data_IF_012532201246
#
_entry.id   IF_012532201246
#
_cell.length_a   1.000
_cell.length_b   1.000
_cell.length_c   1.000
_cell.angle_alpha   90.00
_cell.angle_beta   90.00
_cell.angle_gamma   90.00
#
_symmetry.space_group_name_H-M   'P 1'
#
loop_
_entity.id
_entity.type
_entity.pdbx_description
1 polymer ?
#
# COMPACT_ATOMS: atom_id res chain seq x y z
N UNK A 1 -1.96 30.17 -3.23
CA UNK A 1 -0.99 29.27 -3.49
C UNK A 1 -0.73 29.35 -5.24
N UNK A 2 -0.98 30.90 -5.66
CA UNK A 2 -1.04 31.29 -7.30
C UNK A 2 0.26 31.56 -7.63
N UNK A 3 1.44 31.57 -7.20
CA UNK A 3 3.11 31.66 -6.67
C UNK A 3 3.68 29.97 -6.37
N UNK A 4 2.71 29.25 -6.58
CA UNK A 4 3.05 27.46 -6.09
C UNK A 4 2.87 26.80 -6.78
N UNK A 5 3.56 25.18 -6.97
CA UNK A 5 3.54 24.28 -8.01
C UNK A 5 3.52 23.13 -6.95
N UNK A 6 2.47 22.19 -7.42
CA UNK A 6 2.14 21.08 -6.61
C UNK A 6 1.78 19.70 -6.99
N UNK A 7 2.82 18.63 -6.57
CA UNK A 7 3.26 17.36 -7.08
C UNK A 7 3.78 16.78 -5.77
N UNK A 8 2.94 15.12 -6.42
CA UNK A 8 3.32 13.79 -5.56
C UNK A 8 2.59 14.77 -4.30
N UNK A 9 1.34 14.80 -4.52
CA UNK A 9 0.74 14.98 -3.31
C UNK A 9 -0.73 13.97 -2.91
N UNK A 10 -1.05 13.43 -1.44
CA UNK A 10 -2.18 12.76 -1.57
C UNK A 10 -3.19 13.67 -1.29
N UNK A 11 -4.51 13.52 -1.86
CA UNK A 11 -5.25 14.32 -1.18
C UNK A 11 -6.52 13.35 -1.03
N UNK A 12 -7.20 13.50 0.07
CA UNK A 12 -8.62 12.55 0.65
C UNK A 12 -9.77 13.25 -0.17
N UNK A 13 -10.51 14.34 0.34
CA UNK A 13 -11.59 14.83 -0.11
C UNK A 13 -11.99 16.41 -0.31
N UNK A 14 -10.84 17.11 -0.06
CA UNK A 14 -11.14 18.63 -0.21
C UNK A 14 -9.64 19.12 -0.60
N UNK A 15 -9.23 19.88 -1.58
CA UNK A 15 -8.24 20.56 -2.26
C UNK A 15 -8.46 21.68 -2.84
N UNK A 16 -8.28 23.06 -1.88
CA UNK A 16 -8.59 24.25 -2.26
C UNK A 16 -7.50 24.51 -3.16
N UNK A 17 -7.71 24.71 -4.50
CA UNK A 17 -6.43 24.87 -4.98
C UNK A 17 -6.38 26.19 -6.31
N UNK A 18 -5.44 26.88 -6.14
CA UNK A 18 -5.11 27.87 -7.51
C UNK A 18 -3.67 27.86 -8.27
N UNK A 19 -3.06 26.86 -8.14
CA UNK A 19 -1.68 26.44 -8.63
C UNK A 19 -2.70 25.57 -10.57
N UNK A 20 -1.94 25.94 -10.86
CA UNK A 20 -2.47 25.63 -12.69
C UNK A 20 -1.86 24.08 -12.68
N UNK A 21 -1.25 23.51 -11.70
CA UNK A 21 -0.76 22.26 -11.55
C UNK A 21 -2.23 21.22 -10.99
N UNK A 22 -3.41 22.14 -11.11
CA UNK A 22 -4.47 21.90 -10.28
C UNK A 22 -5.34 21.54 -11.51
N UNK A 23 -5.23 21.94 -12.44
CA UNK A 23 -6.05 22.77 -13.80
C UNK A 23 -5.57 22.59 -15.06
N UNK A 24 -6.40 21.41 -15.78
CA UNK A 24 -6.30 21.41 -16.76
C UNK A 24 -5.91 22.98 -17.80
N UNK A 25 -5.56 22.47 -18.80
CA UNK A 25 -4.96 24.18 -19.56
C UNK A 25 -6.22 24.54 -20.03
N UNK A 26 -6.57 25.59 -20.15
CA UNK A 26 -8.12 26.86 -20.43
C UNK A 26 -9.13 26.09 -18.98
N UNK A 27 -9.21 25.24 -17.84
CA UNK A 27 -9.68 24.72 -17.28
C UNK A 27 -9.78 25.82 -15.80
N UNK A 28 -8.68 26.59 -15.79
CA UNK A 28 -8.05 27.30 -14.54
C UNK A 28 -9.58 28.28 -14.03
N UNK A 29 -9.75 28.41 -12.89
CA UNK A 29 -11.11 29.45 -11.62
C UNK A 29 -11.06 30.34 -11.99
N UNK A 30 -9.45 31.31 -11.85
CA UNK A 30 -9.27 32.18 -11.61
C UNK A 30 -9.21 32.85 -13.16
N UNK A 31 -8.88 32.20 -14.44
CA UNK A 31 -8.83 32.61 -15.85
C UNK A 31 -10.47 32.79 -16.19
N UNK A 32 -11.24 31.68 -15.69
CA UNK A 32 -12.12 31.59 -16.59
C UNK A 32 -13.75 32.40 -15.56
N UNK A 33 -13.16 32.52 -14.22
CA UNK A 33 -14.36 33.29 -13.27
C UNK A 33 -14.81 32.75 -12.52
N UNK A 34 -14.98 31.26 -12.52
CA UNK A 34 -16.16 30.12 -12.17
C UNK A 34 -15.80 30.01 -10.80
N UNK A 35 -15.16 30.40 -9.66
CA UNK A 35 -15.20 30.07 -8.32
C UNK A 35 -15.41 28.69 -8.01
N UNK A 36 -14.78 27.77 -8.42
CA UNK A 36 -14.77 26.26 -8.38
C UNK A 36 -13.29 25.96 -7.84
N UNK A 37 -13.03 26.21 -7.08
CA UNK A 37 -11.52 25.47 -6.26
C UNK A 37 -10.86 24.41 -6.00
N UNK A 38 -12.03 23.09 -6.24
CA UNK A 38 -11.85 21.93 -5.78
C UNK A 38 -11.75 21.11 -7.41
N UNK A 39 -10.44 20.90 -7.45
CA UNK A 39 -10.25 20.25 -8.69
C UNK A 39 -10.61 18.75 -9.56
N UNK A 40 -11.52 18.47 -8.27
CA UNK A 40 -12.05 16.67 -8.49
C UNK A 40 -12.93 16.48 -9.99
N UNK A 41 -12.35 16.91 -10.92
CA UNK A 41 -13.05 16.49 -12.39
C UNK A 41 -12.35 15.57 -13.22
N UNK A 42 -10.80 16.40 -13.01
CA UNK A 42 -9.66 15.86 -14.21
C UNK A 42 -8.90 14.88 -13.79
N UNK A 43 -9.17 13.60 -13.41
CA UNK A 43 -8.35 12.84 -12.73
C UNK A 43 -6.96 12.76 -14.00
N UNK A 44 -7.36 12.56 -15.23
CA UNK A 44 -6.25 12.20 -16.02
C UNK A 44 -4.80 13.61 -15.74
N UNK A 45 -5.43 14.78 -15.59
CA UNK A 45 -4.55 16.16 -15.63
C UNK A 45 -3.71 16.05 -13.87
N UNK A 46 -4.72 15.94 -13.04
CA UNK A 46 -4.21 15.28 -11.94
C UNK A 46 -3.42 14.27 -11.59
N UNK A 47 -3.10 13.27 -11.98
CA UNK A 47 -2.46 12.08 -12.34
C UNK A 47 -0.94 12.37 -12.86
N UNK A 48 -1.23 13.09 -13.96
CA UNK A 48 0.20 13.33 -14.57
C UNK A 48 1.03 14.52 -14.05
N UNK A 49 0.45 14.87 -13.10
CA UNK A 49 0.97 15.83 -11.90
C UNK A 49 1.59 15.33 -10.44
N UNK A 50 1.36 14.18 -10.64
CA UNK A 50 1.40 13.57 -9.29
C UNK A 50 0.35 13.91 -8.07
N UNK A 51 -0.64 14.35 -8.69
CA UNK A 51 -1.56 14.43 -7.53
C UNK A 51 -2.94 13.09 -7.15
N UNK A 52 -2.63 12.33 -6.51
CA UNK A 52 -3.31 11.50 -5.95
C UNK A 52 -5.06 12.12 -5.50
N UNK A 53 -5.73 12.24 -6.10
CA UNK A 53 -7.43 12.87 -5.24
C UNK A 53 -8.23 11.48 -5.43
N UNK A 54 -8.07 11.47 -4.60
CA UNK A 54 -9.45 10.10 -3.46
C UNK A 54 -10.76 11.00 -3.86
N UNK A 55 -11.34 11.63 -4.08
CA UNK A 55 -12.69 12.23 -4.39
C UNK A 55 -12.99 11.99 -5.40
N UNK A 56 -11.72 12.19 -6.58
CA UNK A 56 -12.16 12.08 -7.96
C UNK A 56 -11.86 10.60 -8.51
N UNK A 57 -11.47 9.96 -7.62
CA UNK A 57 -11.42 8.39 -8.12
C UNK A 57 -12.49 7.82 -7.38
N UNK A 58 -13.00 7.91 -6.34
CA UNK A 58 -14.41 7.79 -6.17
C UNK A 58 -15.39 8.18 -7.67
N UNK A 59 -15.80 7.40 -8.28
CA UNK A 59 -17.39 7.24 -9.24
C UNK A 59 -18.38 8.61 -8.25
N UNK A 60 -18.92 9.36 -8.83
CA UNK A 60 -20.04 9.95 -7.89
C UNK A 60 -20.66 9.48 -7.03
N UNK A 61 -20.32 8.86 -5.53
CA UNK A 61 -21.34 8.18 -4.95
C UNK A 61 -20.43 8.63 -3.20
N UNK A 62 -21.20 7.80 -2.18
CA UNK A 62 -20.84 7.81 -1.06
C UNK A 62 -19.89 6.95 -0.13
N UNK A 63 -18.78 7.94 -0.10
CA UNK A 63 -17.14 7.35 -0.09
C UNK A 63 -16.36 7.53 -1.47
N UNK A 64 -15.17 8.63 -0.58
CA UNK A 64 -13.95 8.67 -1.28
C UNK A 64 -12.75 7.76 -1.30
N UNK A 65 -12.19 7.55 -2.11
CA UNK A 65 -10.94 6.77 -2.07
C UNK A 65 -10.15 7.33 -0.82
N UNK A 66 -9.54 6.87 -0.15
CA UNK A 66 -8.67 7.30 1.05
C UNK A 66 -6.98 6.84 0.95
N UNK A 67 -6.11 8.13 1.13
CA UNK A 67 -5.10 7.81 0.87
C UNK A 67 -4.71 6.74 2.11
N UNK A 68 -4.91 6.78 3.54
CA UNK A 68 -5.22 5.79 4.42
C UNK A 68 -5.07 4.33 3.88
N UNK A 69 -5.66 4.06 3.43
CA UNK A 69 -5.82 2.53 2.75
C UNK A 69 -4.81 2.33 1.57
N UNK A 70 -3.64 3.46 1.11
CA UNK A 70 -2.31 3.43 0.44
C UNK A 70 -1.48 3.36 0.95
N UNK A 71 -1.42 3.21 2.22
CA UNK A 71 0.13 3.49 3.67
C UNK A 71 -0.41 2.23 3.79
N UNK A 72 0.93 1.99 4.81
CA UNK A 72 1.19 0.78 5.56
C UNK A 72 0.42 1.09 7.11
N UNK A 73 0.59 1.68 7.46
CA UNK A 73 0.07 2.19 8.73
C UNK A 73 0.13 3.85 9.68
N UNK A 74 -0.46 4.56 8.65
CA UNK A 74 -0.82 5.77 8.97
C UNK A 74 -1.37 6.13 10.39
N UNK A 75 -1.30 7.26 10.49
CA UNK A 75 -2.14 7.22 11.79
C UNK A 75 -3.95 7.75 11.04
N UNK A 76 -4.35 7.77 12.46
CA UNK A 76 -5.75 7.71 12.24
C UNK A 76 -6.66 8.25 13.38
N UNK A 77 -6.99 9.40 12.91
CA UNK A 77 -8.05 10.45 14.19
C UNK A 77 -8.90 9.27 15.02
N UNK A 78 -9.26 8.52 14.76
CA UNK A 78 -10.16 7.46 15.97
C UNK A 78 -9.48 7.15 16.63
N UNK A 79 -8.04 7.13 16.69
CA UNK A 79 -7.25 6.56 17.92
C UNK A 79 -7.11 7.55 19.30
N UNK A 80 -7.56 8.81 18.73
CA UNK A 80 -7.33 9.70 19.69
C UNK A 80 -8.64 9.65 20.45
N UNK A 81 -9.73 8.63 20.53
CA UNK A 81 -10.73 8.80 21.58
C UNK A 81 -10.40 7.67 22.38
N UNK A 82 -11.35 7.76 23.70
CA UNK A 82 -11.23 7.01 24.59
C UNK A 82 -11.75 5.71 24.06
N UNK A 83 -11.03 4.41 25.06
CA UNK A 83 -11.49 3.06 24.46
C UNK A 83 -12.35 2.91 24.65
N UNK A 84 -13.51 3.62 25.49
CA UNK A 84 -15.19 3.31 25.84
C UNK A 84 -15.74 3.63 24.38
N UNK A 85 -15.47 4.74 24.04
CA UNK A 85 -15.81 5.45 22.77
C UNK A 85 -15.49 4.66 21.52
N UNK A 86 -14.44 4.04 21.40
CA UNK A 86 -14.24 2.91 20.63
C UNK A 86 -14.80 1.75 20.72
N UNK A 87 -14.88 1.15 21.82
CA UNK A 87 -15.70 0.05 21.79
C UNK A 87 -17.57 0.49 21.45
N UNK A 88 -17.62 1.31 21.77
CA UNK A 88 -19.02 1.95 21.90
C UNK A 88 -19.59 1.96 20.48
N UNK A 89 -18.82 2.79 19.26
CA UNK A 89 -18.37 3.02 17.87
C UNK A 89 -18.12 1.83 16.90
N UNK A 90 -17.64 0.67 17.70
CA UNK A 90 -17.04 -0.25 16.73
C UNK A 90 -17.22 -1.40 17.39
N UNK A 91 -17.85 -1.83 18.13
CA UNK A 91 -18.08 -2.95 19.22
C UNK A 91 -16.97 -3.94 20.04
N UNK A 92 -15.51 -3.20 19.54
CA UNK A 92 -14.40 -3.33 20.30
C UNK A 92 -12.99 -2.30 19.67
N UNK A 93 -12.46 -2.51 20.57
CA UNK A 93 -11.16 -1.33 20.42
C UNK A 93 -10.42 -1.96 19.20
N UNK A 94 -10.37 -1.12 17.92
CA UNK A 94 -9.42 -1.63 16.96
C UNK A 94 -8.04 -1.70 17.13
N UNK A 95 -7.64 -0.67 18.02
CA UNK A 95 -6.33 0.16 18.15
C UNK A 95 -6.05 -0.22 19.53
N UNK A 96 -4.70 -1.00 19.56
CA UNK A 96 -4.67 -1.55 20.74
C UNK A 96 -2.99 -1.15 21.61
N UNK A 97 -2.43 0.11 20.78
CA UNK A 97 -0.95 1.01 21.57
C UNK A 97 -1.76 2.23 20.83
N UNK A 98 -1.18 2.72 22.12
CA UNK A 98 -0.95 4.72 22.21
C UNK A 98 0.31 5.06 21.68
N UNK A 99 1.03 4.44 21.23
CA UNK A 99 2.17 4.55 21.13
C UNK A 99 2.50 5.28 19.61
N UNK A 100 3.87 6.19 19.47
CA UNK A 100 3.93 6.57 18.14
C UNK A 100 4.34 5.64 17.09
N UNK A 101 3.59 4.86 16.47
CA UNK A 101 3.94 3.10 15.62
C UNK A 101 3.32 3.48 14.32
N UNK A 102 3.44 5.08 13.57
CA UNK A 102 2.58 5.13 12.44
C UNK A 102 4.06 4.87 10.99
N UNK A 103 4.01 3.60 10.19
CA UNK A 103 4.08 3.63 8.77
C UNK A 103 3.40 4.40 8.10
N UNK A 104 4.21 5.38 7.33
CA UNK A 104 3.49 6.69 6.50
C UNK A 104 4.06 5.78 5.08
N UNK A 105 4.74 4.69 4.52
CA UNK A 105 5.46 4.50 3.54
C UNK A 105 4.35 3.87 2.36
N UNK A 106 4.15 4.19 1.54
CA UNK A 106 3.72 3.40 0.64
C UNK A 106 3.30 1.54 0.98
N UNK A 107 2.19 1.25 0.66
CA UNK A 107 1.99 0.06 1.39
C UNK A 107 2.30 -0.54 -0.32
N UNK A 108 3.13 -1.95 0.03
CA UNK A 108 3.05 -3.07 -1.37
C UNK A 108 2.19 -3.20 -1.77
N UNK A 109 1.98 -2.94 -3.73
CA UNK A 109 1.08 -2.93 -4.59
C UNK A 109 0.20 -1.41 -4.46
N UNK A 110 0.68 -0.58 -4.16
CA UNK A 110 -0.38 0.89 -3.92
C UNK A 110 -0.26 1.33 -4.94
N UNK A 111 -1.58 2.32 -5.15
CA UNK A 111 -1.27 3.12 -6.45
C UNK A 111 -0.18 4.71 -5.96
N UNK A 112 -0.02 4.86 -5.40
CA UNK A 112 0.89 5.39 -4.85
C UNK A 112 2.66 5.43 -5.38
N UNK A 113 2.62 4.21 -5.59
CA UNK A 113 3.84 3.85 -6.01
C UNK A 113 4.49 4.15 -7.54
N UNK A 114 5.56 4.63 -7.66
CA UNK A 114 5.99 5.20 -9.04
C UNK A 114 4.80 5.78 -9.69
N UNK A 115 4.15 6.66 -9.61
CA UNK A 115 3.00 7.50 -9.24
C UNK A 115 3.27 8.91 -9.67
N UNK A 116 4.51 9.50 -9.16
CA UNK A 116 4.55 11.03 -8.79
C UNK A 116 5.95 11.25 -9.80
N UNK A 117 5.61 12.64 -10.29
CA UNK A 117 6.92 13.55 -11.01
C UNK A 117 8.36 13.52 -10.34
N UNK A 118 9.21 13.61 -11.17
CA UNK A 118 10.66 14.09 -10.76
C UNK A 118 10.41 16.34 -10.92
N UNK A 119 10.82 16.12 -9.30
CA UNK A 119 10.94 17.50 -9.33
C UNK A 119 12.57 17.78 -9.04
N UNK A 120 12.60 19.16 -9.80
CA UNK A 120 14.37 18.61 -9.97
C UNK A 120 14.93 19.84 -8.90
N UNK A 121 16.31 19.25 -8.29
CA UNK A 121 16.45 19.90 -7.25
C UNK A 121 15.63 19.47 -5.74
N UNK A 122 15.07 18.37 -5.88
CA UNK A 122 14.45 17.95 -4.74
C UNK A 122 14.32 16.41 -4.77
N UNK A 123 14.22 15.69 -5.57
CA UNK A 123 13.57 14.58 -5.90
C UNK A 123 14.90 13.56 -6.79
N UNK A 124 15.38 14.06 -7.42
CA UNK A 124 16.04 13.67 -8.86
C UNK A 124 17.42 13.51 -8.51
N UNK A 125 17.84 13.23 -7.01
CA UNK A 125 19.02 12.90 -6.66
C UNK A 125 20.32 13.76 -6.72
N UNK A 126 20.12 15.61 -7.07
CA UNK A 126 20.75 16.66 -7.54
C UNK A 126 21.09 17.48 -6.39
N UNK A 127 22.24 17.33 -5.47
CA UNK A 127 22.15 18.59 -4.64
C UNK A 127 22.03 19.76 -4.78
N UNK A 128 21.70 20.29 -6.44
CA UNK A 128 21.75 21.55 -6.88
C UNK A 128 20.26 21.90 -6.86
N UNK A 129 19.62 22.84 -6.12
CA UNK A 129 18.26 22.96 -6.39
C UNK A 129 18.07 23.49 -7.90
N UNK A 130 17.07 24.23 -7.75
CA UNK A 130 16.29 25.23 -9.58
C UNK A 130 16.14 26.62 -9.39
N UNK A 131 17.26 27.35 -9.86
CA UNK A 131 17.14 28.83 -9.70
C UNK A 131 16.34 29.23 -10.56
N UNK A 132 15.49 30.34 -9.86
CA UNK A 132 14.49 30.44 -10.63
C UNK A 132 14.88 31.46 -11.75
N UNK A 133 14.32 31.48 -12.30
CA UNK A 133 14.71 31.45 -14.31
C UNK A 133 15.08 33.14 -14.21
N UNK A 134 14.50 34.08 -13.82
CA UNK A 134 14.12 35.50 -13.51
C UNK A 134 15.51 36.05 -12.95
N UNK A 135 15.44 35.80 -11.55
CA UNK A 135 16.89 36.22 -10.67
C UNK A 135 17.66 35.37 -10.23
N UNK A 136 17.57 33.78 -10.77
CA UNK A 136 18.71 32.77 -10.59
C UNK A 136 18.87 32.30 -9.06
N UNK A 137 17.96 32.84 -8.32
CA UNK A 137 17.52 32.43 -7.35
C UNK A 137 17.10 31.10 -6.52
N UNK A 138 17.82 30.17 -5.82
CA UNK A 138 17.44 29.01 -6.07
C UNK A 138 16.74 28.96 -4.37
N UNK A 139 15.73 28.88 -4.56
CA UNK A 139 14.68 29.06 -3.20
C UNK A 139 14.76 27.49 -2.45
N UNK A 140 15.37 26.25 -2.87
CA UNK A 140 15.56 25.32 -1.86
C UNK A 140 16.57 25.59 -0.87
N UNK A 141 16.27 24.82 0.50
CA UNK A 141 17.40 24.79 1.11
C UNK A 141 18.46 23.95 1.11
N UNK A 142 19.93 24.79 1.16
CA UNK A 142 21.20 24.51 0.83
C UNK A 142 21.50 22.69 1.82
N UNK A 143 21.90 21.48 0.70
CA UNK A 143 22.10 20.65 1.62
C UNK A 143 23.37 20.79 2.81
N UNK A 144 22.62 20.51 3.18
CA UNK A 144 23.90 19.93 4.73
C UNK A 144 24.80 19.57 4.67
N UNK A 145 25.02 18.23 3.98
CA UNK A 145 25.82 17.55 3.34
C UNK A 145 25.61 16.59 1.71
N UNK A 146 26.53 16.46 1.40
CA UNK A 146 26.65 15.99 -0.19
C UNK A 146 25.68 14.49 -0.40
N UNK A 147 24.89 14.22 -1.17
CA UNK A 147 23.59 13.46 -1.60
C UNK A 147 22.55 13.46 -0.04
N UNK A 148 22.07 14.72 0.60
CA UNK A 148 20.61 14.48 1.09
C UNK A 148 19.87 14.72 0.72
N UNK A 149 19.68 15.06 -0.97
CA UNK A 149 18.69 15.24 -2.04
C UNK A 149 18.88 13.81 -2.51
N UNK A 150 18.59 13.09 -2.16
CA UNK A 150 18.10 11.22 -2.74
C UNK A 150 17.59 11.30 -4.21
N UNK A 151 17.93 10.66 -4.66
CA UNK A 151 17.21 10.15 -6.11
C UNK A 151 15.81 8.88 -5.61
N UNK A 152 14.97 9.26 -6.05
CA UNK A 152 13.81 8.18 -5.87
C UNK A 152 14.12 7.10 -6.17
N UNK A 153 13.47 5.86 -5.51
CA UNK A 153 13.87 4.40 -5.82
C UNK A 153 12.41 4.18 -6.96
N UNK A 154 12.77 3.45 -7.89
CA UNK A 154 12.35 2.35 -8.84
C UNK A 154 11.79 3.50 -9.99
N UNK A 155 11.01 3.17 -11.07
CA UNK A 155 10.96 3.65 -12.35
C UNK A 155 10.54 5.56 -12.34
N UNK A 156 9.55 5.74 -11.24
CA UNK A 156 9.63 7.32 -11.03
C UNK A 156 9.22 7.72 -9.53
N UNK A 157 9.19 8.75 -9.02
CA UNK A 157 8.98 9.16 -7.72
C UNK A 157 7.66 8.59 -7.08
N UNK A 158 7.28 8.05 -5.55
CA UNK A 158 6.23 8.10 -5.29
C UNK A 158 5.24 9.05 -4.79
N UNK A 159 4.35 9.11 -4.96
CA UNK A 159 3.19 10.00 -4.52
C UNK A 159 3.36 10.28 -2.73
N UNK A 160 3.73 10.93 -2.59
CA UNK A 160 4.09 11.51 -0.55
C UNK A 160 4.97 11.91 -0.31
N UNK A 161 5.88 11.54 0.86
CA UNK A 161 6.91 11.82 1.53
C UNK A 161 7.69 10.51 1.63
N UNK A 162 7.23 9.11 0.89
CA UNK A 162 8.34 8.79 1.07
C UNK A 162 8.58 7.69 -0.01
N UNK A 163 9.78 7.14 -0.21
CA UNK A 163 9.66 6.35 -1.68
C UNK A 163 9.87 4.57 -0.77
N UNK A 164 8.77 4.14 -1.62
CA UNK A 164 8.61 3.02 -1.31
C UNK A 164 9.96 2.13 -1.52
N UNK A 165 10.40 0.87 -0.90
CA UNK A 165 12.02 0.17 -0.83
C UNK A 165 13.29 1.31 -0.52
N UNK A 166 12.99 2.53 0.08
CA UNK A 166 14.12 3.47 0.38
C UNK A 166 14.56 2.37 1.36
N UNK A 167 16.39 2.58 1.46
CA UNK A 167 16.78 2.37 2.73
C UNK A 167 17.10 3.55 4.14
N UNK A 168 16.02 4.36 3.91
CA UNK A 168 16.03 5.65 4.56
C UNK A 168 14.56 5.92 4.76
N UNK A 169 13.79 6.02 5.88
CA UNK A 169 12.95 6.58 6.74
C UNK A 169 12.77 7.69 7.80
N UNK A 170 12.34 8.19 7.64
CA UNK A 170 11.95 9.88 8.32
C UNK A 170 10.77 9.47 9.66
N UNK A 171 11.32 8.63 10.53
CA UNK A 171 9.87 8.64 11.35
C UNK A 171 9.95 9.85 11.72
N UNK A 172 8.66 10.11 12.06
CA UNK A 172 8.19 11.67 12.77
C UNK A 172 8.34 11.47 14.24
N UNK A 173 8.65 12.59 14.68
CA UNK A 173 8.22 12.96 16.58
C UNK A 173 9.69 13.22 17.08
N UNK A 174 9.58 12.77 18.24
CA UNK A 174 10.73 13.03 19.24
C UNK A 174 11.83 11.65 19.24
N UNK A 175 12.78 12.78 19.14
CA UNK A 175 14.45 11.40 18.80
C UNK A 175 14.69 11.33 20.38
N UNK A 176 14.69 10.16 20.96
CA UNK A 176 15.51 9.76 22.09
C UNK A 176 17.20 9.82 22.33
N UNK A 177 17.62 9.59 23.47
CA UNK A 177 19.20 9.53 23.23
C UNK A 177 19.89 8.16 23.02
N UNK A 178 18.46 7.21 22.69
CA UNK A 178 19.49 5.37 22.16
C UNK A 178 18.17 5.33 20.75
N UNK A 179 18.73 4.39 20.17
CA UNK A 179 18.07 4.04 19.12
C UNK A 179 16.70 3.25 19.78
N UNK A 180 15.80 4.24 19.16
CA UNK A 180 13.87 3.85 19.39
C UNK A 180 12.97 3.67 18.22
N UNK A 181 11.85 3.26 18.87
CA UNK A 181 10.66 3.50 18.01
C UNK A 181 10.92 2.41 16.87
N UNK A 182 10.55 1.04 16.87
CA UNK A 182 10.83 -0.15 16.18
C UNK A 182 9.64 0.07 15.39
N UNK A 183 9.93 0.25 14.83
CA UNK A 183 9.35 -1.36 13.18
C UNK A 183 9.40 -2.23 12.59
N UNK A 184 8.94 -3.36 13.05
CA UNK A 184 7.35 -3.38 13.96
C UNK A 184 8.30 -3.10 15.07
N UNK A 185 6.75 -2.70 15.75
CA UNK A 185 6.99 -2.54 17.31
C UNK A 185 7.39 -3.48 17.73
N UNK A 186 7.81 -3.33 18.99
CA UNK A 186 8.05 -4.06 20.41
C UNK A 186 6.90 -5.06 20.37
N UNK A 187 6.98 -6.33 20.41
CA UNK A 187 5.34 -7.53 20.48
C UNK A 187 4.36 -7.23 19.65
N UNK A 188 5.00 -6.79 18.53
CA UNK A 188 3.84 -6.48 17.21
C UNK A 188 3.73 -8.15 16.36
N UNK A 189 2.28 -8.65 16.44
CA UNK A 189 1.40 -9.53 15.95
C UNK A 189 1.20 -8.67 14.60
N UNK A 190 1.02 -10.32 13.50
CA UNK A 190 0.21 -10.23 11.88
C UNK A 190 1.19 -9.42 11.13
N UNK A 191 2.78 -9.37 11.33
CA UNK A 191 3.51 -8.46 10.88
C UNK A 191 3.42 -9.20 9.44
N UNK A 192 3.42 -8.22 8.52
CA UNK A 192 3.57 -8.89 7.04
C UNK A 192 4.59 -9.65 6.30
N UNK A 193 5.07 -10.96 5.72
CA UNK A 193 5.92 -11.86 5.67
C UNK A 193 7.18 -10.98 4.76
N UNK A 194 7.02 -9.87 4.02
CA UNK A 194 7.86 -9.29 3.06
C UNK A 194 7.91 -8.05 3.73
N UNK A 195 8.55 -7.72 5.38
CA UNK A 195 8.69 -6.48 6.11
C UNK A 195 9.96 -6.18 6.08
N UNK A 196 10.08 -4.78 6.96
CA UNK A 196 11.12 -4.10 6.78
C UNK A 196 11.92 -3.82 8.77
N UNK A 197 12.67 -4.41 8.99
CA UNK A 197 12.65 -3.27 10.33
C UNK A 197 13.74 -2.25 10.22
N UNK A 198 13.03 -1.42 10.61
CA UNK A 198 13.45 0.06 10.97
C UNK A 198 13.61 0.65 12.50
N UNK A 199 13.94 1.62 12.32
CA UNK A 199 14.53 1.73 13.65
C UNK A 199 14.80 3.80 13.63
N UNK A 200 14.86 4.68 14.69
CA UNK A 200 15.25 5.94 14.93
C UNK A 200 16.33 5.90 15.60
N UNK A 201 17.61 6.59 14.44
CA UNK A 201 18.83 7.21 15.60
C UNK A 201 18.88 8.26 16.54
N UNK A 202 19.53 7.52 17.05
CA UNK A 202 19.77 8.71 18.96
C UNK A 202 19.73 10.02 18.37
N UNK A 203 19.13 10.94 19.27
CA UNK A 203 19.48 12.52 18.85
C UNK A 203 21.38 12.92 18.72
N UNK A 204 21.76 13.04 17.87
CA UNK A 204 22.95 13.90 17.88
C UNK A 204 22.95 15.44 16.87
N UNK A 205 24.15 16.09 17.22
CA UNK A 205 24.52 17.24 16.48
C UNK A 205 25.27 16.75 15.33
N UNK A 206 26.03 16.06 15.13
CA UNK A 206 26.65 15.58 14.04
C UNK A 206 26.66 14.05 14.01
N UNK A 207 26.48 13.26 12.79
CA UNK A 207 26.28 12.23 12.38
C UNK A 207 27.33 11.59 11.43
N UNK A 208 28.29 12.32 11.85
CA UNK A 208 29.72 11.97 10.73
C UNK A 208 30.34 10.55 11.72
N UNK A 209 30.03 9.72 10.55
CA UNK A 209 30.47 8.16 11.10
C UNK A 209 29.58 7.33 12.10
N UNK A 210 28.61 8.13 12.59
CA UNK A 210 27.53 7.54 12.99
C UNK A 210 27.61 5.59 12.68
N UNK A 211 27.51 4.85 13.27
CA UNK A 211 27.08 3.70 12.71
C UNK A 211 25.94 2.54 13.52
N UNK A 212 24.96 2.07 13.54
CA UNK A 212 23.84 1.18 13.25
C UNK A 212 24.33 -0.16 14.24
N UNK A 213 24.79 -1.16 14.67
CA UNK A 213 24.96 -2.51 14.02
C UNK A 213 23.12 -3.18 14.79
N UNK A 214 22.69 -3.87 13.73
CA UNK A 214 21.38 -4.26 13.69
C UNK A 214 21.47 -5.64 13.67
N UNK A 215 21.02 -6.70 15.03
CA UNK A 215 21.13 -7.94 15.48
C UNK A 215 19.66 -8.28 15.17
N UNK A 216 19.37 -9.70 14.78
CA UNK A 216 18.18 -9.82 14.26
C UNK A 216 18.15 -11.78 14.15
N UNK A 217 17.46 -12.89 15.28
CA UNK A 217 17.28 -14.05 15.40
C UNK A 217 16.25 -14.47 15.31
N UNK A 218 15.69 -15.46 14.78
CA UNK A 218 14.31 -16.54 15.00
C UNK A 218 14.59 -17.69 13.79
N UNK A 219 13.35 -18.11 13.33
CA UNK A 219 13.15 -18.90 12.40
C UNK A 219 13.68 -18.59 10.53
N UNK A 220 15.09 -19.33 10.65
CA UNK A 220 15.82 -19.36 9.31
C UNK A 220 16.72 -17.89 9.63
N UNK A 221 16.69 -17.11 10.69
CA UNK A 221 17.46 -15.84 10.11
C UNK A 221 18.42 -15.94 11.86
N UNK A 222 19.79 -15.41 11.74
CA UNK A 222 20.69 -15.31 12.58
C UNK A 222 21.78 -14.92 11.99
N UNK A 223 21.72 -13.27 12.37
CA UNK A 223 22.49 -12.35 11.57
C UNK A 223 22.56 -11.17 12.80
N UNK A 224 24.01 -10.27 12.16
CA UNK A 224 24.24 -9.11 13.12
C UNK A 224 24.63 -8.04 10.91
N UNK A 225 24.10 -6.93 11.15
CA UNK A 225 24.80 -6.47 10.21
C UNK A 225 24.87 -4.74 10.64
N UNK A 226 26.14 -4.19 9.73
CA UNK A 226 25.92 -2.78 10.33
C UNK A 226 25.04 -1.55 9.10
N UNK A 227 24.83 -0.38 9.53
CA UNK A 227 24.32 0.52 8.53
C UNK A 227 24.67 1.88 8.92
N UNK A 228 25.14 2.65 8.17
CA UNK A 228 25.63 4.22 8.43
C UNK A 228 24.85 4.77 8.49
N UNK A 229 24.63 5.68 9.38
CA UNK A 229 23.71 6.79 8.98
C UNK A 229 23.41 7.58 7.65
N UNK A 230 22.64 8.04 6.91
CA UNK A 230 21.10 7.63 7.36
C UNK A 230 20.49 6.83 7.23
N UNK A 231 20.76 5.43 6.62
CA UNK A 231 20.16 4.19 6.38
C UNK A 231 19.93 3.47 7.49
N UNK A 232 18.68 3.67 7.54
CA UNK A 232 17.51 2.89 9.25
C UNK A 232 16.41 1.94 8.84
N UNK A 233 16.96 1.28 7.25
CA UNK A 233 15.86 0.35 6.63
C UNK A 233 16.66 -1.23 6.54
N UNK A 234 16.18 -1.74 6.99
CA UNK A 234 16.76 -3.37 7.06
C UNK A 234 15.64 -4.34 5.87
N UNK A 235 15.79 -4.31 4.85
CA UNK A 235 15.02 -5.54 4.27
C UNK A 235 15.74 -6.75 4.70
N UNK A 236 14.85 -7.47 5.23
CA UNK A 236 15.21 -9.23 5.69
C UNK A 236 13.81 -9.79 5.31
N UNK A 237 13.84 -11.25 4.36
CA UNK A 237 12.95 -12.09 4.58
C UNK A 237 12.57 -12.92 5.65
N UNK A 238 11.40 -13.19 6.51
CA UNK A 238 10.88 -13.79 7.42
C UNK A 238 9.88 -15.44 6.79
N UNK A 239 10.45 -15.82 7.68
CA UNK A 239 9.26 -17.41 7.75
C UNK A 239 7.36 -17.02 8.27
N UNK A 240 6.83 -17.32 7.01
CA UNK A 240 5.50 -17.45 8.01
C UNK A 240 5.31 -17.63 9.14
N UNK A 241 4.43 -16.80 10.05
CA UNK A 241 4.35 -17.37 11.37
C UNK A 241 5.05 -17.27 12.31
N UNK A 242 7.15 -17.28 11.70
CA UNK A 242 7.93 -16.58 12.68
C UNK A 242 7.60 -15.60 13.65
N UNK A 243 8.50 -16.15 15.21
CA UNK A 243 9.08 -15.14 16.28
C UNK A 243 10.42 -14.65 15.77
N UNK A 244 10.84 -13.18 15.93
CA UNK A 244 11.73 -12.86 15.45
C UNK A 244 12.53 -11.81 17.03
N UNK A 245 13.19 -12.01 17.22
CA UNK A 245 13.92 -11.00 18.23
C UNK A 245 14.81 -10.49 17.81
N UNK A 246 15.39 -9.04 17.83
CA UNK A 246 16.06 -7.78 17.29
C UNK A 246 16.66 -6.84 17.83
N UNK A 247 17.66 -6.21 18.17
CA UNK A 247 18.15 -4.84 19.10
C UNK A 247 19.34 -4.18 17.76
N UNK A 248 18.87 -3.06 17.97
CA UNK A 248 19.94 -2.08 17.16
C UNK A 248 21.03 -1.22 18.63
N UNK A 249 22.13 -1.46 18.64
CA UNK A 249 22.61 -0.52 18.91
C UNK A 249 23.59 0.52 18.15
N UNK A 250 23.72 1.94 18.42
CA UNK A 250 24.66 3.00 17.55
C UNK A 250 25.10 3.51 18.82
N UNK A 251 26.59 3.27 17.93
CA UNK A 251 27.90 3.68 18.60
C UNK A 251 27.86 3.06 19.88
N UNK A 252 27.59 2.13 20.40
CA UNK A 252 27.65 1.60 21.86
C UNK A 252 26.54 1.58 22.68
N UNK A 253 25.43 2.73 22.12
CA UNK A 253 24.09 2.73 23.13
C UNK A 253 23.11 1.93 22.26
N UNK A 254 22.58 1.03 22.81
CA UNK A 254 21.68 0.47 23.02
C UNK A 254 19.91 0.79 22.99
N UNK A 255 19.25 0.30 21.72
CA UNK A 255 17.50 0.69 22.20
C UNK A 255 17.04 -0.60 23.05
N UNK A 256 17.55 -1.38 23.21
CA UNK A 256 17.13 -2.65 23.99
C UNK A 256 16.54 -3.83 22.99
N UNK A 257 16.10 -5.10 23.47
CA UNK A 257 15.72 -5.93 22.50
C UNK A 257 13.79 -6.00 22.09
N UNK A 258 14.04 -6.16 20.88
CA UNK A 258 12.37 -6.15 20.39
C UNK A 258 12.30 -7.38 19.95
N UNK A 259 10.98 -7.65 19.68
CA UNK A 259 10.65 -8.66 19.35
C UNK A 259 8.95 -8.53 18.30
N UNK A 260 8.96 -9.48 17.56
CA UNK A 260 7.35 -9.17 16.71
C UNK A 260 7.26 -10.87 16.32
N UNK A 261 5.70 -11.12 15.59
CA UNK A 261 5.55 -11.94 15.18
C UNK A 261 5.08 -11.66 13.49
N UNK A 262 6.05 -12.57 12.42
CA UNK A 262 5.10 -12.23 11.20
C UNK A 262 4.11 -13.24 11.25
N UNK A 263 2.56 -12.39 10.23
CA UNK A 263 1.79 -12.94 9.67
C UNK A 263 2.13 -15.18 9.33
N UNK A 264 1.00 -15.77 9.10
CA UNK A 264 1.19 -17.10 8.12
C UNK A 264 0.59 -16.54 6.91
N UNK A 265 -0.40 -15.49 6.52
CA UNK A 265 -1.01 -15.05 5.10
C UNK A 265 -0.44 -13.63 4.88
N UNK A 266 -0.96 -13.81 3.63
CA UNK A 266 -0.94 -12.83 2.57
C UNK A 266 -2.07 -12.09 1.71
N UNK A 267 -2.57 -11.09 1.84
CA UNK A 267 -3.41 -10.37 0.93
C UNK A 267 -3.15 -9.78 -0.26
N UNK A 268 -3.90 -9.78 -1.23
CA UNK A 268 -3.63 -9.93 -2.36
C UNK A 268 -2.80 -8.43 -2.70
N UNK A 269 -1.90 -7.61 -3.61
CA UNK A 269 -1.71 -6.66 -4.05
C UNK A 269 -2.39 -5.69 -4.38
N UNK A 270 -3.05 -6.33 -5.39
CA UNK A 270 -4.36 -5.67 -6.06
C UNK A 270 -5.58 -6.93 -6.25
N UNK A 271 -6.57 -6.31 -6.33
CA UNK A 271 -7.92 -6.82 -7.00
C UNK A 271 -9.06 -6.30 -7.47
N UNK A 272 -9.41 -6.70 -8.81
CA UNK A 272 -10.66 -5.90 -9.30
C UNK A 272 -11.66 -6.86 -10.19
N UNK A 273 -13.19 -6.55 -10.24
CA UNK A 273 -14.07 -6.99 -11.42
C UNK A 273 -13.47 -6.36 -12.10
N UNK A 274 -13.63 -6.74 -13.24
CA UNK A 274 -13.56 -5.60 -14.31
C UNK A 274 -14.68 -6.82 -15.86
N UNK A 275 -15.58 -5.83 -16.65
CA UNK A 275 -16.11 -6.21 -17.19
C UNK A 275 -16.01 -6.53 -18.87
N UNK A 276 -15.61 -7.14 -19.01
CA UNK A 276 -14.31 -8.02 -20.40
C UNK A 276 -15.19 -7.54 -21.45
N UNK A 277 -16.52 -7.03 -21.56
CA UNK A 277 -17.09 -6.15 -22.46
C UNK A 277 -16.65 -4.86 -22.86
N UNK A 278 -16.46 -3.97 -21.94
CA UNK A 278 -15.68 -2.92 -22.05
C UNK A 278 -13.85 -2.94 -21.63
N UNK A 279 -13.66 -2.23 -22.87
CA UNK A 279 -12.24 -2.18 -22.72
C UNK A 279 -12.51 -0.70 -22.56
N UNK A 280 -11.75 -0.16 -21.36
CA UNK A 280 -11.47 0.85 -20.73
C UNK A 280 -10.06 0.60 -19.71
N UNK A 281 -9.94 1.71 -19.21
CA UNK A 281 -8.68 2.24 -18.67
C UNK A 281 -9.43 2.07 -17.02
N UNK A 282 -9.33 1.25 -16.06
CA UNK A 282 -9.91 1.62 -14.85
C UNK A 282 -8.98 2.37 -13.83
N UNK A 283 -10.00 3.23 -13.30
CA UNK A 283 -9.12 4.50 -11.73
C UNK A 283 -8.64 3.89 -10.84
N UNK A 284 -8.07 3.51 -10.32
CA UNK A 284 -7.39 2.96 -8.66
C UNK A 284 -8.41 3.42 -7.47
N UNK A 285 -9.70 2.92 -7.81
CA UNK A 285 -11.21 2.87 -6.88
C UNK A 285 -11.01 1.49 -6.03
N UNK A 286 -10.94 2.13 -4.47
CA UNK A 286 -10.95 0.98 -3.25
C UNK A 286 -12.50 0.67 -3.43
N UNK A 287 -12.94 -0.35 -4.04
CA UNK A 287 -14.44 -0.99 -4.17
C UNK A 287 -14.24 -1.78 -2.82
N UNK A 288 -15.46 -1.93 -2.19
CA UNK A 288 -15.59 -3.17 -1.17
C UNK A 288 -15.91 -4.60 -1.72
N UNK A 289 -15.89 -4.73 -3.02
CA UNK A 289 -16.68 -5.89 -3.52
C UNK A 289 -16.40 -6.48 -4.65
N UNK A 290 -15.63 -7.64 -5.22
CA UNK A 290 -15.69 -8.27 -6.52
C UNK A 290 -17.04 -9.00 -6.78
N UNK A 291 -17.37 -8.73 -7.85
CA UNK A 291 -18.48 -9.30 -8.75
C UNK A 291 -17.85 -10.08 -9.38
N UNK A 292 -19.10 -10.96 -9.62
CA UNK A 292 -18.60 -12.71 -10.43
C UNK A 292 -19.84 -12.79 -11.74
N UNK A 293 -19.67 -12.95 -12.59
CA UNK A 293 -21.24 -12.87 -13.29
C UNK A 293 -20.66 -12.89 -14.80
N UNK A 294 -21.73 -13.23 -15.24
CA UNK A 294 -21.15 -13.11 -16.84
C UNK A 294 -20.63 -12.70 -17.76
N UNK A 295 -20.44 -11.24 -17.81
CA UNK A 295 -19.62 -10.61 -18.07
C UNK A 295 -18.37 -9.92 -16.77
N UNK A 296 -18.52 -9.89 -15.91
CA UNK A 296 -17.41 -10.04 -15.11
C UNK A 296 -16.53 -10.69 -14.27
N UNK A 297 -15.66 -10.32 -14.51
CA UNK A 297 -14.39 -11.66 -13.90
C UNK A 297 -13.82 -11.26 -12.83
N UNK A 298 -13.35 -11.39 -11.57
CA UNK A 298 -12.74 -11.11 -10.51
C UNK A 298 -11.39 -11.81 -11.00
N UNK A 299 -10.52 -10.42 -10.69
CA UNK A 299 -8.81 -10.71 -11.08
C UNK A 299 -8.53 -10.92 -9.45
N UNK A 300 -7.34 -11.53 -8.94
CA UNK A 300 -6.14 -11.18 -7.51
C UNK A 300 -5.16 -11.66 -8.12
N UNK A 301 -4.53 -10.29 -7.56
CA UNK A 301 -2.99 -10.35 -7.54
C UNK A 301 -2.38 -10.92 -6.43
N UNK A 302 -1.43 -11.30 -6.00
CA UNK A 302 -0.95 -12.11 -4.98
C UNK A 302 1.04 -12.23 -5.09
N UNK A 303 1.69 -11.25 -4.39
CA UNK A 303 3.16 -11.43 -4.32
C UNK A 303 3.79 -12.63 -3.03
N UNK A 304 4.04 -13.74 -3.67
CA UNK A 304 4.72 -14.88 -3.22
C UNK A 304 5.56 -14.91 -2.31
N UNK A 305 5.92 -14.63 -1.39
CA UNK A 305 7.46 -14.09 -0.39
C UNK A 305 8.30 -15.74 -0.99
N UNK A 306 9.27 -14.99 -1.06
CA UNK A 306 10.31 -15.55 -1.09
C UNK A 306 10.99 -17.06 0.11
N UNK A 307 10.57 -16.50 0.90
CA UNK A 307 10.39 -17.87 2.11
C UNK A 307 9.65 -18.39 2.06
N UNK A 308 8.68 -18.35 1.49
CA UNK A 308 7.51 -19.94 0.91
C UNK A 308 8.41 -21.02 0.19
N UNK A 309 8.23 -22.44 0.16
CA UNK A 309 8.98 -22.88 -0.17
C UNK A 309 7.83 -24.63 -0.67
N UNK A 310 7.98 -25.72 -0.89
CA UNK A 310 7.02 -26.59 -1.03
C UNK A 310 6.70 -27.42 0.04
N UNK A 311 6.93 -27.03 1.26
CA UNK A 311 6.59 -28.05 2.79
C UNK A 311 5.47 -26.98 2.95
N UNK A 312 5.18 -26.25 2.69
CA UNK A 312 4.14 -24.94 2.89
C UNK A 312 3.08 -25.66 2.36
N UNK A 313 1.47 -26.00 3.30
CA UNK A 313 0.26 -26.05 2.66
C UNK A 313 -0.17 -24.72 2.06
N UNK A 314 -0.62 -24.45 0.71
CA UNK A 314 -1.31 -22.98 0.07
C UNK A 314 -2.57 -22.89 0.17
N UNK A 315 -3.05 -22.24 0.75
CA UNK A 315 -4.96 -22.34 0.57
C UNK A 315 -5.60 -21.03 0.77
N UNK A 316 -6.23 -20.76 -0.97
CA UNK A 316 -7.09 -19.56 -0.90
C UNK A 316 -8.10 -19.30 0.01
N UNK A 317 -8.19 -18.36 0.78
CA UNK A 317 -9.68 -17.66 1.39
C UNK A 317 -10.10 -17.17 0.72
N UNK A 318 -11.59 -16.76 0.24
CA UNK A 318 -12.40 -15.97 0.18
C UNK A 318 -13.74 -16.45 1.25
N UNK A 319 -14.16 -15.07 1.10
CA UNK A 319 -15.68 -14.61 1.90
C UNK A 319 -16.54 -13.75 0.61
N UNK A 320 -17.90 -14.82 0.12
CA UNK A 320 -19.16 -14.01 -0.44
C UNK A 320 -19.79 -12.93 0.56
N UNK A 321 -19.87 -12.17 -0.05
CA UNK A 321 -20.73 -11.27 1.03
C UNK A 321 -22.16 -11.14 0.55
N UNK A 322 -22.81 -11.84 -1.01
CA UNK A 322 -23.93 -11.94 -1.52
C UNK A 322 -23.68 -12.70 -2.47
N UNK A 323 -24.26 -13.95 -2.48
CA UNK A 323 -24.37 -14.99 -3.49
C UNK A 323 -26.17 -14.69 -3.66
N UNK A 324 -25.73 -14.25 -5.13
CA UNK A 324 -27.65 -13.31 -5.68
C UNK A 324 -28.12 -15.05 -6.20
N UNK A 325 -27.46 -15.59 -6.99
CA UNK A 325 -27.60 -16.43 -7.72
C UNK A 325 -26.60 -17.66 -8.01
N UNK A 326 -26.69 -18.48 -7.84
CA UNK A 326 -25.67 -19.69 -8.10
C UNK A 326 -26.02 -21.28 -8.08
N UNK A 327 -26.03 -21.38 -9.52
CA UNK A 327 -27.02 -23.06 -10.25
C UNK A 327 -25.89 -23.62 -10.78
N UNK A 328 -24.50 -22.81 -10.98
CA UNK A 328 -23.38 -23.73 -11.31
C UNK A 328 -22.81 -23.64 -10.25
N UNK A 329 -21.01 -23.22 -10.53
CA UNK A 329 -20.08 -22.98 -9.71
C UNK A 329 -19.08 -21.81 -10.23
N UNK A 330 -18.35 -21.48 -9.15
CA UNK A 330 -17.79 -20.45 -9.23
C UNK A 330 -15.95 -20.67 -9.87
N UNK A 331 -15.64 -20.81 -11.05
CA UNK A 331 -14.63 -21.57 -11.58
C UNK A 331 -12.99 -20.56 -11.13
N UNK A 332 -12.04 -21.06 -10.83
CA UNK A 332 -10.87 -19.89 -10.08
C UNK A 332 -10.04 -20.54 -11.45
N UNK A 333 -9.38 -19.69 -12.08
CA UNK A 333 -8.51 -19.57 -12.77
C UNK A 333 -6.94 -19.20 -12.82
N UNK A 334 -5.93 -19.67 -13.03
CA UNK A 334 -4.91 -18.96 -13.70
C UNK A 334 -4.59 -17.73 -14.22
N UNK A 335 -4.32 -16.73 -13.68
CA UNK A 335 -4.19 -15.55 -15.02
C UNK A 335 -2.75 -15.14 -15.08
N UNK A 336 -2.48 -15.61 -15.56
CA UNK A 336 -0.73 -15.58 -16.40
C UNK A 336 -0.12 -14.12 -16.43
N UNK A 337 -0.69 -13.13 -16.09
CA UNK A 337 -0.45 -11.32 -16.06
C UNK A 337 0.03 -11.22 -15.21
N UNK A 338 1.52 -10.36 -15.01
CA UNK A 338 2.31 -9.86 -13.58
C UNK A 338 2.14 -8.87 -13.78
N UNK A 339 2.31 -7.37 -12.66
CA UNK A 339 2.45 -6.01 -12.64
C UNK A 339 1.12 -5.44 -12.65
N UNK A 340 0.07 -6.26 -13.16
CA UNK A 340 -1.06 -5.51 -13.27
C UNK A 340 -2.00 -4.65 -12.08
N UNK A 341 -2.24 -3.41 -12.52
CA UNK A 341 -2.82 -2.94 -11.51
C UNK A 341 -3.90 -1.87 -12.14
N UNK A 342 -4.13 -0.44 -11.74
CA UNK A 342 -4.95 -0.07 -12.15
C UNK A 342 -4.45 1.54 -12.09
N UNK A 343 -3.02 1.77 -12.10
CA UNK A 343 -2.17 2.61 -13.17
C UNK A 343 -2.77 3.28 -14.30
N UNK A 344 -2.80 3.98 -14.81
CA UNK A 344 -2.78 4.79 -16.54
C UNK A 344 -1.85 4.26 -17.29
N UNK A 345 -1.07 3.03 -17.32
CA UNK A 345 0.06 2.38 -18.24
C UNK A 345 -0.97 1.17 -18.98
N UNK A 346 0.08 0.42 -19.89
CA UNK A 346 -0.54 -0.68 -20.51
C UNK A 346 -0.49 -1.86 -19.19
N UNK A 347 -0.28 -1.92 -18.30
CA UNK A 347 -0.50 -2.75 -17.41
C UNK A 347 -1.89 -2.51 -16.77
N UNK A 348 -2.59 -1.57 -17.44
CA UNK A 348 -3.58 -0.99 -16.54
C UNK A 348 -4.86 -2.75 -16.64
N UNK A 349 -5.77 -3.15 -16.06
CA UNK A 349 -6.33 -4.16 -15.93
C UNK A 349 -7.37 -4.01 -16.44
N UNK A 350 -7.96 -2.55 -17.10
CA UNK A 350 -9.08 -3.02 -17.20
C UNK A 350 -8.80 -2.94 -19.15
N UNK A 351 -7.67 -2.82 -19.81
CA UNK A 351 -7.46 -3.03 -20.94
C UNK A 351 -6.71 -4.32 -21.73
N UNK A 352 -5.74 -4.28 -20.49
CA UNK A 352 -4.85 -5.96 -21.06
C UNK A 352 -6.05 -6.92 -21.29
N UNK A 353 -5.05 -8.06 -21.96
CA UNK A 353 -6.15 -9.09 -22.41
C UNK A 353 -6.68 -9.96 -20.87
N UNK A 354 -7.75 -10.32 -21.22
CA UNK A 354 -8.57 -11.25 -20.35
C UNK A 354 -8.83 -12.61 -20.26
N UNK A 355 -7.87 -13.09 -21.31
CA UNK A 355 -7.48 -14.41 -21.45
C UNK A 355 -7.13 -15.38 -20.10
N UNK A 356 -8.01 -16.20 -20.15
CA UNK A 356 -7.75 -17.15 -18.76
C UNK A 356 -7.06 -18.44 -18.64
N UNK A 357 -5.97 -19.16 -18.01
CA UNK A 357 -4.93 -19.62 -18.35
C UNK A 357 -5.67 -21.04 -18.10
N UNK A 358 -4.83 -22.11 -17.10
CA UNK A 358 -5.71 -23.33 -16.72
C UNK A 358 -6.66 -23.67 -15.40
N UNK A 359 -7.20 -23.99 -15.60
CA UNK A 359 -8.43 -24.22 -13.97
C UNK A 359 -7.95 -24.77 -13.12
N UNK A 360 -7.48 -23.79 -11.97
CA UNK A 360 -6.78 -24.15 -10.59
C UNK A 360 -8.15 -25.32 -9.67
N UNK A 361 -9.32 -24.81 -9.47
CA UNK A 361 -10.25 -25.14 -8.80
C UNK A 361 -12.03 -24.54 -9.23
N UNK A 362 -12.63 -25.21 -8.20
CA UNK A 362 -13.73 -24.36 -8.30
C UNK A 362 -14.28 -24.59 -7.12
N UNK A 363 -15.16 -23.75 -6.88
CA UNK A 363 -16.14 -23.18 -5.71
C UNK A 363 -17.56 -23.47 -5.90
N UNK A 364 -18.07 -24.71 -4.88
CA UNK A 364 -19.04 -24.83 -5.03
C UNK A 364 -19.52 -24.26 -3.54
N UNK A 365 -21.43 -24.51 -3.49
CA UNK A 365 -22.50 -24.60 -1.85
C UNK A 365 -21.82 -22.94 -1.21
N UNK A 366 -21.74 -22.06 -1.96
CA UNK A 366 -21.62 -20.70 -1.23
C UNK A 366 -23.15 -20.07 -0.17
N UNK A 367 -22.49 -19.35 0.71
CA UNK A 367 -23.37 -19.11 1.27
C UNK A 367 -22.61 -17.11 1.87
N UNK A 368 -23.61 -16.64 2.02
CA UNK A 368 -23.52 -15.19 2.60
C UNK A 368 -22.77 -15.39 3.43
N UNK A 369 -21.62 -14.28 3.58
CA UNK A 369 -20.79 -14.36 5.37
C UNK A 369 -20.14 -15.05 5.29
N UNK A 370 -19.78 -16.25 4.92
CA UNK A 370 -19.49 -17.52 5.54
C UNK A 370 -18.08 -18.01 4.63
N UNK A 371 -16.80 -17.82 5.51
CA UNK A 371 -15.42 -18.01 4.89
C UNK A 371 -15.67 -19.27 3.87
N UNK A 372 -14.60 -19.39 2.57
CA UNK A 372 -14.36 -20.80 1.75
C UNK A 372 -13.37 -20.51 1.55
N UNK A 373 -12.28 -21.94 1.21
CA UNK A 373 -11.27 -22.24 1.30
C UNK A 373 -11.05 -23.24 -0.26
N UNK A 374 -9.84 -23.01 -0.58
CA UNK A 374 -9.68 -23.68 -1.65
C UNK A 374 -8.17 -24.47 -1.47
N UNK A 375 -7.65 -25.53 -1.28
CA UNK A 375 -6.35 -26.13 -1.38
C UNK A 375 -5.47 -25.74 -2.90
N UNK A 376 -4.38 -24.60 -2.96
CA UNK A 376 -3.84 -24.40 -3.74
C UNK A 376 -2.07 -24.64 -3.90
N UNK A 377 -2.12 -25.57 -2.73
CA UNK A 377 -0.41 -26.36 -2.81
C UNK A 377 0.49 -26.78 -4.10
N UNK A 378 -0.43 -27.79 -4.89
CA UNK A 378 0.02 -28.46 -5.82
C UNK A 378 0.02 -27.51 -7.17
N UNK A 379 -1.05 -26.31 -7.06
CA UNK A 379 -0.78 -24.99 -7.95
C UNK A 379 -0.11 -23.86 -7.86
N UNK A 380 0.48 -23.70 -6.84
CA UNK A 380 1.39 -22.77 -6.38
C UNK A 380 3.14 -23.05 -6.02
N UNK A 381 3.98 -23.68 -7.06
CA UNK A 381 4.94 -24.20 -6.89
C UNK A 381 6.04 -23.32 -7.39
N UNK A 382 5.96 -22.00 -7.68
CA UNK A 382 6.94 -21.03 -7.88
C UNK A 382 6.82 -20.07 -7.10
N UNK A 383 7.95 -19.46 -6.09
CA UNK A 383 7.83 -18.88 -5.22
C UNK A 383 9.19 -17.62 -5.31
N UNK A 384 8.59 -16.29 -4.31
CA UNK A 384 9.39 -15.25 -4.88
C UNK A 384 8.63 -14.52 -6.13
N UNK A 385 7.70 -14.26 -6.31
CA UNK A 385 6.91 -13.99 -7.39
C UNK A 385 5.28 -13.79 -7.12
N UNK A 386 5.45 -12.71 -8.29
CA UNK A 386 3.53 -12.25 -8.40
C UNK A 386 2.89 -14.24 -9.11
N UNK A 387 1.69 -13.97 -8.43
CA UNK A 387 0.51 -15.22 -8.83
C UNK A 387 -0.43 -14.66 -8.32
N UNK A 388 -1.42 -14.47 -9.87
CA UNK A 388 -2.40 -13.93 -10.58
C UNK A 388 -3.43 -15.20 -10.51
N UNK A 389 -4.76 -14.62 -10.16
CA UNK A 389 -5.87 -15.48 -10.42
C UNK A 389 -7.45 -14.63 -10.94
N UNK A 390 -8.37 -15.94 -11.41
CA UNK A 390 -9.28 -14.82 -11.71
C UNK A 390 -10.47 -16.12 -11.42
N UNK A 391 -11.78 -15.31 -10.83
CA UNK A 391 -12.62 -16.07 -10.55
C UNK A 391 -13.77 -15.26 -11.73
N UNK A 392 -14.28 -16.59 -12.19
CA UNK A 392 -15.54 -16.81 -13.56
C UNK A 392 -16.61 -17.27 -12.85
N UNK A 393 -18.08 -17.25 -13.60
CA UNK A 393 -19.22 -18.10 -13.19
C UNK A 393 -19.44 -19.10 -14.01
N UNK A 394 -19.49 -20.29 -13.75
CA UNK A 394 -19.63 -21.64 -14.81
C UNK A 394 -20.88 -21.29 -15.87
N UNK A 395 -22.12 -20.94 -15.27
CA UNK A 395 -23.45 -20.59 -15.27
C UNK A 395 -23.44 -19.43 -15.36
N UNK A 396 -23.94 -18.48 -16.66
CA UNK A 396 -24.30 -17.11 -17.28
C UNK A 396 -25.25 -16.48 -16.35
N UNK A 397 -26.08 -16.99 -16.08
CA UNK A 397 -27.35 -16.90 -14.93
C UNK A 397 -26.68 -16.21 -13.36
N UNK A 398 -25.61 -16.95 -13.25
CA UNK A 398 -25.02 -17.04 -11.74
C UNK A 398 -24.34 -15.39 -11.77
N UNK A 399 -24.69 -14.84 -10.02
CA UNK A 399 -24.00 -13.79 -9.96
C UNK A 399 -23.58 -13.69 -8.11
N UNK A 400 -22.09 -13.82 -7.77
CA UNK A 400 -21.48 -13.69 -6.60
C UNK A 400 -20.80 -12.28 -6.66
N UNK A 401 -20.95 -11.65 -5.74
CA UNK A 401 -19.95 -10.81 -4.73
C UNK A 401 -18.91 -11.20 -3.61
N UNK A 402 -18.44 -11.02 -3.79
CA UNK A 402 -16.76 -11.45 -2.77
C UNK A 402 -16.79 -10.55 -2.37
N UNK A 403 -16.30 -10.34 -0.69
CA UNK A 403 -15.73 -9.17 -0.46
C UNK A 403 -13.98 -8.81 -0.98
N UNK A 404 -13.49 -7.40 -1.38
CA UNK A 404 -12.62 -7.01 -1.73
C UNK A 404 -11.70 -7.16 -0.25
N UNK A 405 -10.07 -7.02 -0.43
CA UNK A 405 -9.11 -6.48 -0.16
C UNK A 405 -8.99 -5.15 0.82
N UNK A 406 -10.21 -4.29 -0.11
CA UNK A 406 -10.18 -2.65 0.39
C UNK A 406 -11.48 -2.62 0.94
N UNK A 407 -12.30 -3.90 1.35
CA UNK A 407 -13.13 -3.84 1.98
C UNK A 407 -12.92 -3.26 4.14
N UNK A 408 -13.83 -1.83 3.78
CA UNK A 408 -13.96 -1.86 5.54
C UNK A 408 -14.84 -1.84 6.31
N UNK A 409 -15.18 -1.62 7.43
CA UNK A 409 -16.37 -1.67 8.68
C UNK A 409 -16.86 -0.22 7.84
N UNK A 410 -18.17 -0.65 7.57
CA UNK A 410 -19.26 0.40 7.02
C UNK A 410 -19.47 1.65 8.28
N UNK A 411 -19.82 3.07 7.45
CA UNK A 411 -20.34 4.11 8.35
C UNK A 411 -19.59 4.38 9.14
N UNK A 412 -17.97 4.36 9.37
CA UNK A 412 -17.87 5.25 10.74
C UNK A 412 -16.05 4.91 10.35
N UNK A 413 -15.58 5.12 9.53
CA UNK A 413 -13.68 5.86 9.21
C UNK A 413 -13.26 4.54 8.42
N UNK A 414 -11.87 4.65 8.90
CA UNK A 414 -11.00 4.14 8.22
C UNK A 414 -10.57 3.03 9.21
N UNK A 415 -11.58 1.64 9.19
CA UNK A 415 -11.06 0.50 9.70
C UNK A 415 -11.29 -0.72 8.88
N UNK A 416 -9.72 -0.97 8.49
CA UNK A 416 -9.56 -1.98 7.70
C UNK A 416 -10.62 -3.64 8.29
N UNK A 417 -11.07 -4.13 7.59
CA UNK A 417 -11.88 -5.67 8.40
C UNK A 417 -10.65 -6.40 7.24
N UNK A 418 -10.01 -6.88 7.55
CA UNK A 418 -8.77 -7.71 7.14
C UNK A 418 -9.44 -9.33 7.71
N UNK A 419 -10.63 -9.37 8.87
CA UNK A 419 -10.90 -10.86 8.89
C UNK A 419 -11.85 -11.66 7.20
N UNK A 420 -12.27 -10.38 6.93
CA UNK A 420 -13.47 -11.01 5.29
C UNK A 420 -12.60 -10.40 4.24
N UNK A 421 -11.02 -9.99 4.01
CA UNK A 421 -10.49 -9.69 2.94
C UNK A 421 -9.73 -11.27 2.48
N UNK A 422 -10.07 -11.31 1.16
CA UNK A 422 -9.51 -12.17 0.54
C UNK A 422 -8.20 -12.72 0.98
N UNK A 423 -7.35 -13.96 1.00
CA UNK A 423 -6.23 -14.26 1.28
C UNK A 423 -5.29 -15.52 1.00
N UNK A 424 -3.98 -15.54 0.81
CA UNK A 424 -3.26 -16.67 1.01
C UNK A 424 -3.09 -17.27 2.04
N UNK A 425 -3.08 -18.46 2.72
CA UNK A 425 -2.27 -18.36 3.76
C UNK A 425 -1.17 -19.79 4.05
N UNK A 426 -0.37 -20.18 4.44
CA UNK A 426 0.57 -20.55 4.66
C UNK A 426 0.64 -21.75 6.12
N UNK A 427 0.44 -22.82 5.84
CA UNK A 427 0.58 -23.83 7.06
C UNK A 427 1.73 -25.01 6.86
#
# INVERSE_FOLDING_TARGET
NWNSNIHNVLVGGSFQCFSEDCWAEGTDPMTNKTGVFNPSFDFPHLDSVGIWFGRNLSGQGSGWSSPKKELAKPWIQKRSKSESALIEEFGANPWNVPDQDYDFRPKKGSSLIDSGVIIPGINDGKDTGVPHPEDGIDFNHTPLYSGQKRKFVGEAPDIGAYEYGDSVYWIPGFRYPHPSVPIPNDGAVEVPIDYSLVWNYPYKKDYSNTKASVKVSGPGVNLTKEFKYPHNVFFQVFEPGGTYNWSVTVDGVSGGNWSFKVDDKIYPLNDRSVDTTDKKSLLPYQINNLEVSQNKIAFLLFDIPSSINGNHKIKLNLVPESVVSLNGEIEIYKYDYKGWGEKRDKNNIGIIDHSLGTKLATLTSLANGTAVSVDLTDQIYSYGEEFSIALKVSDPSDKVYFYSKEKGITGRGIVTNVIVWPYLSFQ
#
